data_IF_504613454869
#
_entry.id   IF_504613454869
#
_cell.length_a   1.000
_cell.length_b   1.000
_cell.length_c   1.000
_cell.angle_alpha   90.00
_cell.angle_beta   90.00
_cell.angle_gamma   90.00
#
_symmetry.space_group_name_H-M   'P 1'
#
loop_
_entity.id
_entity.type
_entity.pdbx_description
1 polymer ?
#
# COMPACT_ATOMS: atom_id res chain seq x y z
N UNK A 1 -15.98 -15.88 -25.49
CA UNK A 1 -15.07 -16.24 -24.40
C UNK A 1 -13.69 -16.70 -24.61
N UNK A 2 -13.63 -17.62 -25.28
CA UNK A 2 -11.93 -18.05 -25.21
C UNK A 2 -11.30 -17.02 -25.98
N UNK A 3 -11.58 -15.96 -26.84
CA UNK A 3 -10.90 -15.12 -27.61
C UNK A 3 -10.00 -13.99 -26.92
N UNK A 4 -11.47 -13.67 -25.58
CA UNK A 4 -11.00 -12.53 -24.35
C UNK A 4 -9.52 -13.24 -23.96
N UNK A 5 -9.81 -14.28 -23.52
CA UNK A 5 -9.17 -15.17 -22.55
C UNK A 5 -7.61 -14.84 -23.23
N UNK A 6 -7.61 -15.36 -23.96
CA UNK A 6 -6.39 -15.44 -25.15
C UNK A 6 -5.68 -14.08 -25.21
N UNK A 7 -6.23 -13.24 -25.19
CA UNK A 7 -6.08 -11.94 -25.40
C UNK A 7 -5.33 -11.23 -24.20
N UNK A 8 -6.06 -11.51 -23.11
CA UNK A 8 -5.88 -11.59 -21.63
C UNK A 8 -4.74 -12.26 -21.46
N UNK A 9 -3.95 -13.26 -21.91
CA UNK A 9 -2.74 -13.80 -21.59
C UNK A 9 -2.10 -13.58 -22.73
N UNK A 10 -2.00 -13.05 -23.74
CA UNK A 10 -1.25 -12.69 -24.93
C UNK A 10 -0.80 -10.91 -24.34
N UNK A 11 -2.14 -9.94 -24.02
CA UNK A 11 -1.75 -8.98 -23.04
C UNK A 11 -0.70 -8.85 -21.73
N UNK A 12 -0.77 -10.01 -21.16
CA UNK A 12 0.30 -10.18 -20.21
C UNK A 12 1.67 -10.92 -20.35
N UNK A 13 1.51 -11.24 -21.86
CA UNK A 13 3.12 -11.87 -22.36
C UNK A 13 3.35 -10.75 -23.06
N UNK A 14 2.54 -9.52 -23.24
CA UNK A 14 3.08 -8.09 -23.63
C UNK A 14 3.15 -7.36 -22.61
N UNK A 15 3.39 -7.57 -21.67
CA UNK A 15 3.07 -7.01 -20.75
C UNK A 15 4.71 -6.02 -20.44
N UNK A 16 4.27 -4.68 -20.08
CA UNK A 16 5.64 -3.97 -19.38
C UNK A 16 6.55 -4.71 -18.17
N UNK A 17 7.93 -5.39 -18.87
CA UNK A 17 8.22 -6.57 -18.27
C UNK A 17 8.75 -6.08 -17.04
N UNK A 18 8.89 -4.95 -16.58
CA UNK A 18 9.31 -4.35 -15.81
C UNK A 18 8.27 -4.17 -14.45
N UNK A 19 7.24 -4.18 -14.61
CA UNK A 19 5.83 -4.03 -13.79
C UNK A 19 5.86 -5.49 -13.08
N UNK A 20 5.61 -6.75 -13.68
CA UNK A 20 5.35 -7.52 -12.97
C UNK A 20 6.56 -8.90 -12.74
N UNK A 21 7.67 -8.18 -12.88
CA UNK A 21 9.25 -8.60 -12.48
C UNK A 21 9.31 -8.21 -11.43
N UNK A 22 8.96 -6.78 -10.95
CA UNK A 22 9.02 -5.61 -10.03
C UNK A 22 7.87 -6.61 -8.92
N UNK A 23 6.31 -6.72 -9.08
CA UNK A 23 5.54 -7.36 -8.15
C UNK A 23 6.08 -8.90 -7.92
N UNK A 24 6.39 -9.24 -8.75
CA UNK A 24 7.27 -10.71 -8.24
C UNK A 24 8.29 -10.25 -7.24
N UNK A 25 9.34 -9.87 -7.86
CA UNK A 25 10.53 -9.50 -6.66
C UNK A 25 9.96 -9.11 -5.46
N UNK A 26 9.44 -8.09 -5.55
CA UNK A 26 9.07 -7.09 -4.28
C UNK A 26 7.97 -8.19 -3.22
N UNK A 27 7.06 -8.40 -3.78
CA UNK A 27 5.88 -9.36 -3.12
C UNK A 27 6.72 -10.39 -2.26
N UNK A 28 7.08 -11.31 -2.59
CA UNK A 28 8.15 -12.20 -1.12
C UNK A 28 8.74 -11.43 -0.69
N UNK A 29 9.87 -10.31 -0.85
CA UNK A 29 10.34 -9.42 0.31
C UNK A 29 9.93 -9.23 1.10
N UNK A 30 8.81 -8.89 0.74
CA UNK A 30 7.56 -7.80 1.84
C UNK A 30 6.52 -9.33 2.62
N UNK A 31 6.36 -10.14 1.80
CA UNK A 31 5.26 -10.64 2.71
C UNK A 31 5.47 -11.57 3.77
N UNK A 32 7.33 -12.14 3.33
CA UNK A 32 7.80 -13.19 3.89
C UNK A 32 8.21 -13.05 5.39
N UNK A 33 8.64 -11.42 5.50
CA UNK A 33 9.11 -10.76 6.84
C UNK A 33 8.41 -10.57 7.74
N UNK A 34 6.69 -10.11 7.29
CA UNK A 34 5.73 -10.14 8.00
C UNK A 34 5.08 -11.81 8.36
N UNK A 35 5.10 -12.47 7.01
CA UNK A 35 4.70 -14.03 7.48
C UNK A 35 5.23 -14.53 8.83
N UNK A 36 6.76 -14.34 8.50
CA UNK A 36 7.42 -15.17 9.31
C UNK A 36 7.41 -14.22 10.91
N UNK A 37 7.20 -12.92 10.84
CA UNK A 37 6.99 -12.38 12.26
C UNK A 37 5.93 -12.49 12.75
N UNK A 38 5.09 -13.02 12.24
CA UNK A 38 3.14 -13.28 12.52
C UNK A 38 3.64 -14.80 13.18
N UNK A 39 4.21 -15.71 12.28
CA UNK A 39 4.54 -16.97 12.40
C UNK A 39 5.10 -16.96 14.18
N UNK A 40 6.02 -16.61 14.47
CA UNK A 40 7.23 -16.12 15.59
C UNK A 40 5.83 -15.02 16.91
N UNK A 41 5.67 -15.19 16.51
CA UNK A 41 3.83 -14.12 17.66
C UNK A 41 3.49 -15.32 18.15
N UNK A 42 2.92 -15.98 16.67
CA UNK A 42 2.02 -17.09 17.22
C UNK A 42 2.74 -17.88 18.02
N UNK A 43 3.91 -18.63 17.81
CA UNK A 43 4.96 -20.13 18.18
C UNK A 43 4.99 -19.22 19.98
N UNK A 44 5.51 -17.75 19.88
CA UNK A 44 5.46 -17.01 21.32
C UNK A 44 4.46 -16.73 21.86
N UNK A 45 3.25 -16.47 21.86
CA UNK A 45 1.70 -16.19 22.50
C UNK A 45 1.75 -18.22 22.71
N UNK A 46 1.99 -19.06 22.06
CA UNK A 46 1.42 -20.60 22.22
C UNK A 46 2.67 -21.20 23.49
N UNK A 47 3.71 -20.62 23.59
CA UNK A 47 4.90 -20.93 24.30
C UNK A 47 5.47 -20.04 25.55
N UNK A 48 5.06 -20.47 26.48
CA UNK A 48 5.73 -19.99 27.50
C UNK A 48 7.30 -19.21 27.50
N UNK A 49 7.80 -18.51 26.80
CA UNK A 49 9.48 -18.20 26.49
C UNK A 49 9.76 -16.81 27.32
N UNK A 50 10.41 -17.21 28.12
CA UNK A 50 10.47 -16.23 29.55
C UNK A 50 11.75 -15.34 29.36
N UNK A 51 11.86 -14.83 27.90
CA UNK A 51 13.40 -14.18 27.07
C UNK A 51 12.83 -13.13 26.39
N UNK A 52 11.94 -12.66 25.91
CA UNK A 52 11.27 -11.96 24.45
C UNK A 52 10.49 -10.86 25.61
N UNK A 53 10.93 -9.31 24.83
CA UNK A 53 10.82 -8.22 25.54
C UNK A 53 9.05 -8.39 25.50
N UNK A 54 8.36 -7.26 26.59
CA UNK A 54 7.44 -7.83 27.04
C UNK A 54 6.33 -7.70 25.52
N UNK A 55 5.45 -8.70 25.60
CA UNK A 55 4.72 -8.92 24.43
C UNK A 55 3.90 -7.41 23.97
N UNK A 56 3.60 -6.70 24.53
CA UNK A 56 3.39 -5.36 24.69
C UNK A 56 3.84 -4.53 23.77
N UNK A 57 4.96 -4.51 24.40
CA UNK A 57 6.14 -3.81 23.01
C UNK A 57 6.20 -4.68 21.90
N UNK A 58 6.10 -5.96 21.61
CA UNK A 58 6.62 -6.58 20.32
C UNK A 58 5.23 -6.36 19.54
N UNK A 59 4.14 -5.62 20.06
CA UNK A 59 2.80 -5.62 19.45
C UNK A 59 2.76 -4.12 18.96
N UNK A 60 3.56 -3.19 19.46
CA UNK A 60 3.82 -2.13 19.46
C UNK A 60 4.79 -1.89 18.04
N UNK A 61 5.78 -2.39 18.21
CA UNK A 61 6.83 -2.34 16.79
C UNK A 61 5.93 -3.17 15.66
N UNK A 62 5.19 -4.21 15.65
CA UNK A 62 4.82 -5.14 14.81
C UNK A 62 3.44 -3.88 14.26
N UNK A 63 2.94 -3.21 15.33
CA UNK A 63 2.11 -2.50 14.44
C UNK A 63 2.41 -1.29 13.87
N UNK A 64 3.84 -0.59 14.19
CA UNK A 64 4.61 0.29 13.98
C UNK A 64 4.57 -0.17 12.19
N UNK A 65 5.86 -1.26 12.29
CA UNK A 65 6.25 -2.15 10.91
C UNK A 65 4.99 -2.30 10.18
N UNK A 66 4.27 -2.71 10.09
CA UNK A 66 2.89 -2.95 9.26
C UNK A 66 2.16 -1.60 8.96
N UNK A 67 1.99 -0.27 9.57
CA UNK A 67 1.56 0.77 9.34
C UNK A 67 2.59 1.46 8.51
N UNK A 68 4.33 1.40 8.93
CA UNK A 68 4.52 2.44 7.69
C UNK A 68 5.71 1.80 6.62
N UNK A 69 5.74 0.56 7.10
CA UNK A 69 6.37 -0.68 5.78
C UNK A 69 5.37 -1.09 4.88
N UNK A 70 4.82 -2.44 5.49
CA UNK A 70 4.09 -3.00 5.21
C UNK A 70 2.74 -2.56 4.46
N UNK A 71 2.14 -1.62 5.27
CA UNK A 71 0.58 -1.36 4.21
C UNK A 71 1.07 -0.51 3.06
N UNK A 72 1.53 0.80 3.29
CA UNK A 72 2.10 1.74 2.10
C UNK A 72 2.31 0.77 1.44
N UNK A 73 3.67 -0.20 0.85
CA UNK A 73 4.20 -1.26 0.08
C UNK A 73 3.56 -2.22 -0.62
N UNK A 74 1.97 -2.61 0.29
CA UNK A 74 0.91 -3.40 0.04
C UNK A 74 -0.24 -2.67 -0.75
N UNK A 75 -0.39 -1.84 -0.53
CA UNK A 75 -1.29 -0.35 -1.10
C UNK A 75 -0.80 -0.24 -2.52
N UNK A 76 0.42 0.55 -2.45
CA UNK A 76 1.12 0.91 -3.32
C UNK A 76 0.98 -0.21 -4.75
N UNK A 77 1.40 -1.49 -4.57
CA UNK A 77 1.47 -2.45 -5.18
C UNK A 77 -0.06 -2.92 -5.54
N UNK A 78 -1.38 -3.23 -4.91
CA UNK A 78 -2.73 -3.14 -5.59
C UNK A 78 -3.42 -2.08 -5.87
N UNK A 79 -2.86 -0.67 -5.73
CA UNK A 79 -3.11 0.50 -6.55
C UNK A 79 -2.24 0.51 -8.09
N UNK A 80 -0.68 0.38 -8.08
CA UNK A 80 -0.03 -0.13 -9.04
C UNK A 80 -0.93 -0.91 -10.06
N UNK A 81 -1.38 -2.12 -9.84
CA UNK A 81 -1.44 -2.97 -10.21
C UNK A 81 -3.25 -2.39 -11.21
N UNK A 82 -3.80 -2.11 -10.57
CA UNK A 82 -5.17 -0.69 -10.88
C UNK A 82 -5.11 -0.25 -11.89
N UNK A 83 -4.03 0.67 -11.94
CA UNK A 83 -3.27 1.94 -12.87
C UNK A 83 -3.21 1.06 -13.74
N UNK A 84 -2.44 -0.05 -14.14
CA UNK A 84 -1.68 -1.06 -14.97
C UNK A 84 -3.13 -1.25 -15.67
N UNK A 85 -3.67 -2.33 -15.01
CA UNK A 85 -5.34 -2.67 -15.61
C UNK A 85 -6.09 -1.81 -16.26
N UNK A 86 -6.26 -0.29 -15.69
CA UNK A 86 -6.96 1.02 -16.25
C UNK A 86 -6.21 1.35 -17.42
N UNK A 87 -4.99 1.47 -17.87
CA UNK A 87 -3.93 1.93 -18.89
C UNK A 87 -4.24 1.03 -19.99
N UNK A 88 -4.34 -0.30 -19.71
CA UNK A 88 -4.35 -1.87 -21.04
C UNK A 88 -5.61 -1.65 -21.75
N UNK A 89 -6.94 -1.03 -20.72
CA UNK A 89 -7.87 -0.94 -21.44
C UNK A 89 -8.11 -0.27 -21.97
N UNK A 90 -7.11 0.87 -22.21
CA UNK A 90 -7.18 2.25 -23.20
C UNK A 90 -7.96 3.54 -22.14
N UNK A 91 -8.36 3.39 -20.58
CA UNK A 91 -8.60 4.61 -20.03
C UNK A 91 -7.87 5.93 -20.08
N UNK A 92 -8.68 7.02 -19.81
CA UNK A 92 -7.76 8.24 -20.44
C UNK A 92 -7.01 8.44 -18.70
N UNK A 93 -5.83 9.35 -18.73
CA UNK A 93 -4.93 9.73 -17.55
C UNK A 93 -6.24 10.49 -16.48
N UNK A 94 -7.12 10.99 -16.98
CA UNK A 94 -8.41 11.75 -15.66
C UNK A 94 -8.95 10.35 -15.13
N UNK A 95 -9.66 9.54 -16.57
CA UNK A 95 -10.29 8.90 -16.32
C UNK A 95 -9.76 7.47 -15.03
N UNK A 96 -8.17 7.47 -15.32
CA UNK A 96 -7.41 6.50 -14.41
C UNK A 96 -7.61 7.26 -13.12
N UNK A 97 -7.04 8.23 -12.91
CA UNK A 97 -7.22 9.41 -11.69
C UNK A 97 -8.85 9.11 -10.73
N UNK A 98 -9.75 9.05 -11.46
CA UNK A 98 -11.13 9.31 -10.77
C UNK A 98 -11.77 8.14 -10.55
N UNK A 99 -11.43 7.00 -11.43
CA UNK A 99 -11.40 5.45 -10.89
C UNK A 99 -10.60 5.09 -9.71
N UNK A 100 -9.38 5.45 -9.75
CA UNK A 100 -8.24 5.26 -8.79
C UNK A 100 -8.57 6.00 -7.43
N UNK A 101 -9.08 6.77 -7.51
CA UNK A 101 -9.70 7.56 -5.90
C UNK A 101 -11.05 6.97 -5.67
N UNK A 102 -11.95 6.97 -6.76
CA UNK A 102 -13.31 6.33 -6.13
C UNK A 102 -12.97 5.16 -5.65
N UNK A 103 -12.49 4.28 -6.33
CA UNK A 103 -12.05 2.72 -5.61
C UNK A 103 -11.57 2.89 -3.83
N UNK A 104 -10.73 3.22 -4.34
CA UNK A 104 -9.44 3.30 -2.92
C UNK A 104 -10.50 4.33 -1.96
N UNK A 105 -11.29 5.54 -1.78
CA UNK A 105 -11.90 5.42 -1.10
C UNK A 105 -12.96 5.07 -0.66
N UNK A 106 -13.45 4.04 -1.09
CA UNK A 106 -14.65 3.28 -1.13
C UNK A 106 -13.94 2.46 -0.49
N UNK A 107 -12.82 1.48 -0.99
CA UNK A 107 -12.23 0.62 0.29
C UNK A 107 -11.82 1.31 1.62
N UNK A 108 -11.46 2.26 1.85
CA UNK A 108 -10.32 3.24 2.93
C UNK A 108 -12.09 3.25 3.47
N UNK A 109 -12.94 4.58 3.47
CA UNK A 109 -13.92 4.82 3.87
C UNK A 109 -15.25 3.08 4.56
N UNK A 110 -14.87 1.90 3.66
CA UNK A 110 -15.18 0.59 4.53
C UNK A 110 -14.66 0.48 6.33
N UNK A 111 -13.66 0.89 6.37
CA UNK A 111 -12.49 1.03 7.40
C UNK A 111 -12.46 2.41 8.25
N UNK A 112 -12.34 3.55 7.61
CA UNK A 112 -11.89 4.61 7.78
C UNK A 112 -13.47 5.35 8.45
N UNK A 113 -13.58 6.23 9.38
CA UNK A 113 -14.28 7.15 10.17
C UNK A 113 -14.39 8.35 8.87
N UNK A 114 -15.99 8.92 8.46
CA UNK A 114 -16.21 9.92 7.65
C UNK A 114 -15.73 11.16 7.41
N UNK A 115 -14.96 11.65 8.84
CA UNK A 115 -14.62 12.70 8.91
C UNK A 115 -13.22 12.81 7.99
N UNK A 116 -12.41 11.10 8.05
CA UNK A 116 -11.23 11.70 7.16
C UNK A 116 -11.58 11.50 5.79
N UNK A 117 -12.66 11.08 5.43
CA UNK A 117 -13.15 10.94 4.01
C UNK A 117 -12.28 12.24 3.07
N UNK A 118 -12.15 13.06 3.31
CA UNK A 118 -11.44 14.23 2.45
C UNK A 118 -10.21 14.06 2.13
N UNK A 119 -9.21 13.62 3.70
CA UNK A 119 -8.15 13.29 3.93
C UNK A 119 -7.63 12.28 2.99
N UNK A 120 -8.63 11.28 2.46
CA UNK A 120 -8.54 9.50 1.87
C UNK A 120 -8.14 10.41 0.52
N UNK A 121 -9.31 11.22 -0.14
CA UNK A 121 -9.88 11.21 -1.35
C UNK A 121 -8.31 12.22 -2.12
N UNK A 122 -7.88 13.09 -0.82
CA UNK A 122 -6.80 13.86 -1.42
C UNK A 122 -5.82 13.30 -1.45
N UNK A 123 -5.57 12.18 -0.68
CA UNK A 123 -3.83 11.24 -0.18
C UNK A 123 -3.98 10.71 -2.12
N UNK A 124 -5.34 9.42 -2.04
CA UNK A 124 -5.36 8.98 -2.85
C UNK A 124 -5.32 9.61 -4.84
N UNK A 125 -5.48 10.75 -4.62
CA UNK A 125 -5.37 11.74 -5.74
C UNK A 125 -4.18 12.11 -6.36
N UNK A 126 -3.55 12.38 -5.28
CA UNK A 126 -2.00 12.95 -4.99
C UNK A 126 -0.88 11.84 -5.40
N UNK A 127 -1.17 10.42 -4.90
CA UNK A 127 -0.50 9.48 -5.36
C UNK A 127 -0.77 9.01 -6.76
N UNK A 128 -2.14 9.07 -7.25
CA UNK A 128 -2.60 8.65 -8.66
C UNK A 128 -1.63 9.41 -9.25
N UNK A 129 -1.60 11.12 -9.65
CA UNK A 129 -0.81 11.95 -10.11
C UNK A 129 0.48 11.64 -9.93
N UNK A 130 1.21 11.71 -8.91
CA UNK A 130 2.44 11.70 -9.07
C UNK A 130 2.56 10.10 -10.03
N UNK A 131 2.03 9.24 -9.77
CA UNK A 131 2.18 8.04 -9.88
C UNK A 131 2.57 7.95 -11.75
N UNK A 132 1.39 8.43 -12.06
CA UNK A 132 1.73 8.82 -13.44
C UNK A 132 2.27 9.25 -13.94
N UNK A 133 2.95 10.23 -13.22
CA UNK A 133 3.70 11.53 -13.46
C UNK A 133 5.25 11.01 -13.54
N UNK A 134 5.32 10.17 -12.91
CA UNK A 134 6.65 9.58 -13.22
C UNK A 134 6.94 8.26 -13.47
N UNK A 135 5.36 7.21 -14.19
CA UNK A 135 5.25 6.07 -15.48
C UNK A 135 5.99 6.84 -16.12
N UNK A 136 5.15 7.92 -17.10
CA UNK A 136 5.61 8.49 -17.56
C UNK A 136 7.02 9.31 -17.85
N UNK A 137 7.33 9.53 -17.02
CA UNK A 137 9.02 10.11 -16.50
C UNK A 137 10.37 9.00 -16.62
N UNK A 138 9.64 7.88 -16.20
CA UNK A 138 10.74 7.55 -15.89
C UNK A 138 10.34 5.69 -15.30
N UNK A 139 9.11 5.38 -15.83
CA UNK A 139 8.62 3.75 -15.94
C UNK A 139 8.42 3.64 -14.59
N UNK A 140 7.80 2.33 -14.43
CA UNK A 140 7.04 1.23 -13.52
C UNK A 140 8.16 1.60 -12.29
N UNK A 141 9.30 1.35 -12.55
CA UNK A 141 10.02 1.22 -11.03
C UNK A 141 9.85 2.35 -10.41
N UNK A 142 10.57 3.48 -10.77
CA UNK A 142 10.42 4.53 -10.21
C UNK A 142 8.99 4.92 -9.80
N UNK A 143 8.14 4.56 -10.48
CA UNK A 143 6.93 5.42 -10.05
C UNK A 143 5.85 4.74 -9.21
N UNK A 144 6.32 3.48 -8.52
CA UNK A 144 5.67 2.43 -7.78
C UNK A 144 6.66 3.08 -6.34
N UNK A 145 8.21 2.97 -6.82
CA UNK A 145 9.02 3.48 -4.88
C UNK A 145 8.53 4.72 -5.00
N UNK A 146 8.07 5.55 -5.40
CA UNK A 146 7.89 7.18 -5.01
C UNK A 146 6.62 7.37 -4.83
N UNK A 147 5.64 6.70 -5.10
CA UNK A 147 4.52 6.52 -4.33
C UNK A 147 4.26 5.52 -3.27
N UNK A 148 5.40 4.52 -2.96
CA UNK A 148 5.67 3.71 -1.50
C UNK A 148 6.20 4.75 -0.47
N UNK A 149 7.27 5.83 -0.90
CA UNK A 149 8.08 6.68 -0.58
C UNK A 149 6.81 7.32 0.27
N UNK A 150 5.67 7.91 -0.53
CA UNK A 150 4.61 9.12 -0.31
C UNK A 150 3.75 8.72 0.73
N UNK A 151 3.50 7.59 0.87
CA UNK A 151 2.73 6.66 1.82
C UNK A 151 3.34 5.99 2.60
N UNK A 152 4.83 6.01 2.92
CA UNK A 152 5.22 5.57 4.14
C UNK A 152 5.31 7.14 4.90
N UNK A 153 5.62 8.26 4.21
CA UNK A 153 5.81 9.71 4.97
C UNK A 153 4.43 9.75 5.57
N UNK A 154 3.62 9.87 4.53
CA UNK A 154 1.52 9.62 4.98
C UNK A 154 1.80 9.54 6.47
N UNK A 155 2.05 7.69 6.39
CA UNK A 155 1.59 7.01 7.49
C UNK A 155 2.51 7.39 9.19
N UNK A 156 4.18 8.25 8.84
CA UNK A 156 4.48 8.66 9.81
C UNK A 156 3.84 9.76 10.19
N UNK A 157 3.50 10.42 9.23
CA UNK A 157 3.23 12.24 9.33
C UNK A 157 1.76 11.57 10.19
N UNK A 158 0.50 10.91 10.16
CA UNK A 158 -0.50 10.47 11.30
C UNK A 158 0.19 10.03 12.14
N UNK A 159 0.97 8.80 12.40
CA UNK A 159 1.27 8.60 13.57
C UNK A 159 2.02 9.56 14.27
N UNK A 160 2.79 10.41 13.79
CA UNK A 160 3.43 11.63 14.40
C UNK A 160 2.22 12.94 15.27
N UNK A 161 1.28 12.85 14.09
CA UNK A 161 0.00 13.92 14.28
C UNK A 161 -0.26 13.27 15.68
N UNK A 162 -0.72 12.01 15.62
CA UNK A 162 -1.35 11.25 16.69
C UNK A 162 -1.12 10.92 17.90
N UNK A 163 0.11 11.43 18.17
CA UNK A 163 0.79 11.11 19.01
C UNK A 163 0.88 12.35 20.08
N UNK A 164 1.50 13.41 19.14
CA UNK A 164 1.37 14.80 19.23
C UNK A 164 0.27 15.19 20.21
N UNK A 165 -1.08 14.87 19.45
CA UNK A 165 -2.12 15.14 20.17
C UNK A 165 -2.72 14.59 21.42
N UNK A 166 -2.19 13.19 21.45
CA UNK A 166 -2.49 12.54 22.19
C UNK A 166 -1.64 13.16 24.21
N UNK A 167 -0.42 13.75 23.50
CA UNK A 167 0.52 14.68 24.85
C UNK A 167 -0.50 15.58 25.21
N UNK A 168 -0.65 16.75 24.43
CA UNK A 168 -1.99 17.21 24.24
C UNK A 168 -3.21 17.39 25.39
N UNK A 169 -3.37 16.21 25.24
CA UNK A 169 -4.47 15.97 25.99
C UNK A 169 -4.48 15.14 27.26
N UNK A 170 -2.84 14.85 27.38
CA UNK A 170 -2.63 13.77 28.88
C UNK A 170 -2.55 15.54 29.61
N UNK A 171 -2.30 16.99 29.11
CA UNK A 171 -2.00 18.32 30.02
C UNK A 171 -3.05 18.71 30.27
N UNK A 172 -4.38 18.44 29.55
CA UNK A 172 -5.33 19.45 29.41
C UNK A 172 -6.34 18.65 30.67
#
# INVERSE_FOLDING_TARGET
MKAAALKILTTLRVADSGMLVYIARTLPVLTLPVFLYTAALQIVRGGSFSGLPDMDQAIDYYLLFQSLIFSPVFTTLLFGAGVWVLRRIGVSDAGIVGVSVAVWVLISGLVTHVLWLAADVWLYFVITVVMLTWLRKAGWRKAITVAIMLLCLHSAAMIAGNTALASISDIL
#
